data_IF_658666866503
#
_entry.id   IF_658666866503
#
_cell.length_a   1.000
_cell.length_b   1.000
_cell.length_c   1.000
_cell.angle_alpha   90.00
_cell.angle_beta   90.00
_cell.angle_gamma   90.00
#
_symmetry.space_group_name_H-M   'P 1'
#
loop_
_entity.id
_entity.type
_entity.pdbx_description
1 polymer ?
#
# COMPACT_ATOMS: atom_id res chain seq x y z
N UNK A 1 0.82 -14.78 -5.71
CA UNK A 1 1.93 -14.24 -5.54
C UNK A 1 2.75 -14.56 -4.40
N UNK A 2 4.29 -13.20 -3.89
CA UNK A 2 4.91 -13.43 -3.11
C UNK A 2 4.85 -12.52 -1.60
N UNK A 3 4.84 -13.09 -0.80
CA UNK A 3 5.48 -12.70 0.01
C UNK A 3 6.35 -11.84 0.30
N UNK A 4 5.68 -10.12 0.53
CA UNK A 4 6.90 -9.31 0.91
C UNK A 4 6.82 -8.29 2.02
N UNK A 5 8.20 -7.79 1.79
CA UNK A 5 8.15 -7.31 3.41
C UNK A 5 8.37 -5.33 3.08
N UNK A 6 7.32 -5.21 3.82
CA UNK A 6 7.10 -3.88 3.86
C UNK A 6 8.27 -2.65 3.67
N UNK A 7 8.89 -1.88 2.77
CA UNK A 7 9.39 -0.81 3.09
C UNK A 7 10.12 -0.10 3.87
N UNK A 8 8.45 0.63 4.15
CA UNK A 8 8.39 1.23 5.18
C UNK A 8 7.31 0.99 6.46
N UNK A 9 7.44 1.77 7.65
CA UNK A 9 6.28 1.56 8.40
C UNK A 9 5.45 2.54 8.04
N UNK A 10 5.29 3.17 6.67
CA UNK A 10 4.26 4.20 6.58
C UNK A 10 4.10 4.61 4.63
N UNK A 11 3.69 5.34 4.29
CA UNK A 11 4.20 5.81 3.19
C UNK A 11 5.45 6.57 2.69
N UNK A 12 6.55 5.87 2.26
CA UNK A 12 7.72 6.16 2.18
C UNK A 12 7.82 7.43 1.77
N UNK A 13 7.47 8.48 0.88
CA UNK A 13 7.17 9.53 0.60
C UNK A 13 6.78 10.47 0.86
N UNK A 14 5.30 10.15 1.66
CA UNK A 14 4.95 11.22 2.71
C UNK A 14 5.70 11.61 3.90
N UNK A 15 6.55 10.03 4.69
CA UNK A 15 7.29 9.98 5.79
C UNK A 15 8.74 11.28 5.27
N UNK A 16 9.13 10.75 4.10
CA UNK A 16 10.20 11.84 3.42
C UNK A 16 9.84 13.19 3.67
N UNK A 17 8.65 13.95 3.75
CA UNK A 17 8.27 14.90 3.71
C UNK A 17 7.41 15.53 4.81
N UNK A 18 6.92 14.71 5.40
CA UNK A 18 6.47 15.15 6.47
C UNK A 18 5.05 15.22 6.29
N UNK A 19 4.08 14.90 5.49
CA UNK A 19 3.38 14.92 5.41
C UNK A 19 2.08 13.50 5.61
N UNK A 20 0.85 13.94 5.65
CA UNK A 20 -0.26 12.89 6.47
C UNK A 20 -0.63 12.14 5.17
N UNK A 21 -1.57 11.15 5.58
CA UNK A 21 -1.66 9.99 4.72
C UNK A 21 -3.62 9.68 5.41
N UNK A 22 -4.14 9.23 4.39
CA UNK A 22 -5.68 8.71 4.86
C UNK A 22 -5.60 7.12 5.23
N UNK A 23 -4.93 6.44 4.03
CA UNK A 23 -4.87 4.75 3.87
C UNK A 23 -3.87 4.44 3.17
N UNK A 24 -3.33 3.26 3.50
CA UNK A 24 -1.84 2.96 2.72
C UNK A 24 -2.23 1.59 2.28
N UNK A 25 -1.73 1.35 0.83
CA UNK A 25 -1.14 0.82 -0.05
C UNK A 25 0.40 -0.16 0.10
N UNK A 26 -0.28 -1.35 0.04
CA UNK A 26 1.25 -2.05 -0.28
C UNK A 26 1.15 -2.64 -1.51
N UNK A 27 2.55 -2.75 -2.37
CA UNK A 27 2.31 -3.24 -3.49
C UNK A 27 3.08 -4.65 -3.12
N UNK A 28 2.45 -5.98 -3.33
CA UNK A 28 2.43 -7.08 -3.59
C UNK A 28 3.98 -7.50 -4.12
N UNK A 29 4.34 -6.79 -4.89
CA UNK A 29 5.16 -7.52 -5.98
C UNK A 29 6.47 -6.70 -5.61
N UNK A 30 6.66 -5.65 -4.77
CA UNK A 30 8.14 -5.34 -4.58
C UNK A 30 8.15 -4.75 -2.89
N UNK A 31 6.78 -4.88 -1.81
CA UNK A 31 7.04 -4.16 -0.74
C UNK A 31 6.62 -2.78 -0.45
N UNK A 32 6.62 -1.77 -1.40
CA UNK A 32 7.12 -0.71 -1.32
C UNK A 32 5.48 -0.56 -0.85
N UNK A 33 5.65 0.87 0.24
CA UNK A 33 4.02 1.61 0.86
C UNK A 33 3.56 2.98 0.28
N UNK A 34 2.07 2.76 -0.22
CA UNK A 34 2.43 4.01 -0.77
C UNK A 34 0.83 4.65 0.26
N UNK A 35 0.78 5.46 -0.21
CA UNK A 35 -0.82 6.11 0.10
C UNK A 35 -1.69 6.31 -0.41
N UNK A 36 -3.30 5.64 -0.87
CA UNK A 36 -4.00 5.66 -1.63
C UNK A 36 -4.68 6.89 -2.37
N UNK A 37 -5.40 6.57 -3.04
CA UNK A 37 -5.96 7.95 -4.18
C UNK A 37 -6.88 9.30 -3.44
N UNK A 38 -7.13 8.81 -2.51
CA UNK A 38 -7.92 10.11 -1.69
C UNK A 38 -6.83 10.42 -0.50
N UNK A 39 -5.63 10.09 -0.68
CA UNK A 39 -4.86 10.90 0.25
C UNK A 39 -3.87 11.99 -1.16
N UNK A 40 -3.82 13.23 -0.41
CA UNK A 40 -3.53 14.34 -1.41
C UNK A 40 -2.30 13.68 -2.44
N UNK A 41 -0.91 12.85 -1.74
CA UNK A 41 -0.10 12.89 -2.64
C UNK A 41 -0.30 11.26 -3.97
N UNK A 42 -1.07 10.84 -3.53
CA UNK A 42 -2.04 9.45 -4.30
C UNK A 42 -0.32 8.52 -4.68
N UNK A 43 0.78 8.51 -3.72
CA UNK A 43 1.63 7.62 -4.31
C UNK A 43 1.82 6.25 -4.74
N UNK A 44 0.75 5.65 -4.17
CA UNK A 44 0.45 4.02 -4.81
C UNK A 44 0.06 3.95 -5.87
N UNK A 45 -0.67 4.82 -6.64
CA UNK A 45 -0.93 5.26 -8.45
C UNK A 45 0.45 5.80 -9.31
N UNK A 46 0.73 6.70 -8.54
CA UNK A 46 2.23 6.72 -9.18
C UNK A 46 3.14 5.96 -9.13
N UNK A 47 3.08 4.92 -8.06
CA UNK A 47 4.29 3.74 -7.79
C UNK A 47 3.60 2.47 -9.27
N UNK A 48 2.59 2.86 -9.42
CA UNK A 48 2.03 1.48 -10.11
C UNK A 48 2.22 2.51 -11.66
N UNK A 49 2.13 3.64 -12.10
CA UNK A 49 2.76 3.84 -13.23
C UNK A 49 3.64 4.10 -13.36
N UNK A 50 4.88 4.10 -12.39
CA UNK A 50 6.58 4.34 -12.81
C UNK A 50 6.78 3.33 -12.81
N UNK A 51 5.74 1.51 -12.35
CA UNK A 51 7.25 0.28 -12.30
C UNK A 51 6.12 -0.64 -12.83
N UNK A 52 4.70 -0.15 -13.36
CA UNK A 52 4.00 -1.30 -13.47
C UNK A 52 3.49 -2.73 -13.00
N UNK A 53 3.62 -1.72 -11.82
CA UNK A 53 3.53 -3.67 -10.50
C UNK A 53 1.80 -2.96 -10.56
N UNK A 54 1.14 -4.07 -10.85
CA UNK A 54 -0.60 -3.96 -10.96
C UNK A 54 -1.58 -4.04 -9.64
N UNK A 55 -0.17 -5.40 -8.55
CA UNK A 55 -1.36 -5.60 -7.79
C UNK A 55 -0.71 -4.60 -6.03
N UNK A 56 -2.15 -4.35 -5.29
CA UNK A 56 -1.78 -3.48 -4.76
C UNK A 56 -2.71 -4.28 -3.10
N UNK A 57 -1.98 -4.09 -1.88
CA UNK A 57 -3.17 -5.11 -0.74
C UNK A 57 -3.25 -3.76 0.42
N UNK A 58 -4.52 -3.42 0.95
CA UNK A 58 -4.95 -2.67 1.55
C UNK A 58 -3.67 -2.85 3.39
N UNK A 59 -2.70 -1.84 3.12
CA UNK A 59 -2.33 -2.39 4.26
C UNK A 59 -2.50 -1.47 5.70
N UNK A 60 -3.15 -0.24 6.22
CA UNK A 60 -3.71 0.57 7.07
C UNK A 60 -4.60 0.54 6.48
N UNK A 61 -6.50 0.36 7.27
CA UNK A 61 -6.09 -0.97 7.93
C UNK A 61 -6.06 -1.77 6.94
N UNK A 62 -5.31 -3.00 7.84
CA UNK A 62 -4.71 -4.30 7.08
C UNK A 62 -5.95 -5.42 7.19
N UNK A 63 -6.64 -4.80 6.06
CA UNK A 63 -8.31 -5.82 5.96
C UNK A 63 -8.08 -6.93 5.50
N UNK A 64 -6.86 -6.83 3.95
CA UNK A 64 -6.88 -8.67 4.08
C UNK A 64 -7.64 -8.45 2.24
N UNK A 65 -7.94 -7.25 1.77
CA UNK A 65 -8.37 -6.96 0.30
C UNK A 65 -6.87 -7.08 -0.38
N UNK A 66 -7.06 -7.38 -1.51
CA UNK A 66 -5.99 -6.64 -2.63
C UNK A 66 -6.65 -6.19 -4.16
N UNK A 67 -6.38 -5.68 -4.62
CA UNK A 67 -6.79 -4.66 -5.99
C UNK A 67 -5.91 -4.76 -6.67
N UNK A 68 -6.02 -4.96 -8.12
CA UNK A 68 -5.41 -4.85 -9.28
C UNK A 68 -5.84 -3.90 -10.20
N UNK A 69 -4.63 -3.09 -10.76
CA UNK A 69 -5.15 -1.75 -11.28
C UNK A 69 -4.95 -2.01 -12.96
N UNK A 70 -4.83 -3.38 -13.55
CA UNK A 70 -4.80 -3.64 -14.55
C UNK A 70 -6.15 -4.04 -14.83
N UNK A 71 -6.67 -5.36 -14.21
CA UNK A 71 -7.60 -5.75 -14.21
C UNK A 71 -9.43 -5.16 -13.58
N UNK A 72 -8.65 -4.08 -12.70
CA UNK A 72 -9.92 -3.27 -11.98
C UNK A 72 -10.65 -4.04 -11.30
N UNK A 73 -10.34 -5.39 -10.54
CA UNK A 73 -11.00 -6.38 -9.57
C UNK A 73 -10.20 -5.97 -8.50
N UNK A 74 -11.10 -6.41 -7.32
CA UNK A 74 -11.03 -6.82 -6.01
C UNK A 74 -11.07 -7.88 -5.54
N UNK A 75 -9.97 -8.54 -4.67
CA UNK A 75 -10.05 -10.55 -4.33
C UNK A 75 -9.38 -10.33 -3.01
N UNK A 76 -9.89 -10.90 -2.27
CA UNK A 76 -9.75 -11.61 -0.98
C UNK A 76 -7.91 -12.04 -0.62
N UNK A 77 -7.55 -11.53 -0.11
CA UNK A 77 -5.97 -11.87 0.69
C UNK A 77 -5.85 -12.28 2.24
N UNK A 78 -7.75 -12.18 3.13
CA UNK A 78 -7.48 -12.73 3.93
C UNK A 78 -6.23 -13.89 4.72
N UNK A 79 -5.99 -14.95 4.20
CA UNK A 79 -5.36 -15.93 4.32
C UNK A 79 -3.91 -15.66 4.04
N UNK A 80 -3.58 -14.76 3.44
CA UNK A 80 -2.22 -14.19 2.55
C UNK A 80 -1.92 -12.64 2.69
N UNK A 81 -2.35 -11.93 3.90
CA UNK A 81 -2.41 -10.42 4.48
C UNK A 81 -0.44 -10.39 5.02
N UNK A 82 -0.61 -9.59 4.27
CA UNK A 82 1.31 -9.12 4.80
C UNK A 82 0.98 -8.59 6.43
N UNK A 83 2.03 -9.24 7.09
CA UNK A 83 1.77 -8.88 8.85
C UNK A 83 2.62 -7.16 8.82
N UNK A 84 2.18 -6.18 9.53
CA UNK A 84 2.75 -5.30 9.97
C UNK A 84 3.82 -5.19 10.64
N UNK A 85 4.60 -4.85 10.17
CA UNK A 85 6.53 -3.95 10.80
C UNK A 85 6.77 -3.80 12.27
N UNK A 86 5.49 -2.99 12.07
CA UNK A 86 4.92 -2.13 13.66
C UNK A 86 4.13 -1.32 13.51
N UNK A 87 4.22 -0.28 14.60
CA UNK A 87 2.65 0.70 15.03
C UNK A 87 3.02 1.60 13.64
N UNK A 88 2.36 1.62 12.95
CA UNK A 88 1.79 2.52 11.56
C UNK A 88 1.41 3.71 12.00
N UNK A 89 1.91 5.15 11.34
CA UNK A 89 1.62 6.38 12.01
C UNK A 89 0.46 6.69 11.49
N UNK A 90 -0.60 6.77 12.54
CA UNK A 90 -1.92 7.48 12.20
C UNK A 90 -2.27 8.74 12.05
N UNK A 91 -3.05 9.20 11.36
CA UNK A 91 -3.10 11.14 11.12
C UNK A 91 -4.34 11.19 11.39
N UNK A 92 -5.44 10.21 11.24
CA UNK A 92 -6.57 10.19 11.56
C UNK A 92 -7.68 9.40 12.23
#
# INVERSE_FOLDING_TARGET
MRDVTPSALGCEECLKIGSAWLHLRLCRTCGHVGCCDQSPNRHATRHFHATAHPIIEGYDPAEGWGWCYVDEVFFDLEERRTPQRGPIPRYY
#
